data_IF_815451211226
#
_entry.id   IF_815451211226
#
_cell.length_a   1.000
_cell.length_b   1.000
_cell.length_c   1.000
_cell.angle_alpha   90.00
_cell.angle_beta   90.00
_cell.angle_gamma   90.00
#
_symmetry.space_group_name_H-M   'P 1'
#
loop_
_entity.id
_entity.type
_entity.pdbx_description
1 polymer ?
#
# COMPACT_ATOMS: atom_id res chain seq x y z
N UNK A 1 -6.97 22.88 30.04
CA UNK A 1 -5.56 23.32 29.06
C UNK A 1 -4.97 22.52 27.85
N UNK A 2 -6.01 21.53 27.41
CA UNK A 2 -5.60 20.75 26.27
C UNK A 2 -6.35 21.33 25.20
N UNK A 3 -7.52 21.89 25.27
CA UNK A 3 -8.58 22.30 24.47
C UNK A 3 -8.08 23.17 23.44
N UNK A 4 -7.19 24.22 24.06
CA UNK A 4 -6.87 25.41 23.11
C UNK A 4 -5.90 25.48 21.98
N UNK A 5 -5.35 24.62 21.51
CA UNK A 5 -4.23 24.02 20.50
C UNK A 5 -4.95 23.20 19.65
N UNK A 6 -6.32 22.42 19.77
CA UNK A 6 -7.21 22.09 18.70
C UNK A 6 -7.83 23.08 17.95
N UNK A 7 -8.30 24.14 18.45
CA UNK A 7 -8.98 24.97 17.77
C UNK A 7 -7.73 25.88 16.95
N UNK A 8 -6.63 25.95 17.38
CA UNK A 8 -5.94 26.59 16.93
C UNK A 8 -5.33 26.77 15.08
N UNK A 9 -4.74 24.82 15.27
CA UNK A 9 -5.20 23.98 14.32
C UNK A 9 -5.93 24.67 13.37
N UNK A 10 -7.28 24.10 13.73
CA UNK A 10 -8.77 24.13 12.73
C UNK A 10 -9.29 25.52 12.41
N UNK A 11 -8.64 26.53 12.66
CA UNK A 11 -8.74 27.83 12.14
C UNK A 11 -7.91 28.06 11.13
N UNK A 12 -6.58 27.75 11.13
CA UNK A 12 -5.58 27.92 10.24
C UNK A 12 -5.82 27.19 8.69
N UNK A 13 -6.56 26.10 8.62
CA UNK A 13 -6.88 25.72 8.00
C UNK A 13 -8.39 25.96 7.48
N UNK A 14 -9.10 26.13 8.04
CA UNK A 14 -10.52 27.09 7.55
C UNK A 14 -10.69 27.99 6.68
N UNK A 15 -9.25 29.24 6.95
CA UNK A 15 -9.36 30.83 6.56
C UNK A 15 -8.58 30.42 4.89
N UNK A 16 -7.66 29.14 4.74
CA UNK A 16 -7.18 28.67 3.02
C UNK A 16 -7.98 28.70 2.33
N UNK A 17 -9.26 27.95 2.82
CA UNK A 17 -10.53 27.26 2.16
C UNK A 17 -11.13 28.57 1.28
N UNK A 18 -11.71 29.26 1.88
CA UNK A 18 -12.76 30.86 1.33
C UNK A 18 -12.15 31.32 0.13
N UNK A 19 -10.94 31.23 -0.33
CA UNK A 19 -10.55 32.17 -1.56
C UNK A 19 -10.40 31.17 -3.02
N UNK A 20 -10.94 30.34 -3.32
CA UNK A 20 -11.16 28.81 -4.19
C UNK A 20 -11.90 28.46 -4.59
N UNK A 21 -12.63 28.75 -5.58
CA UNK A 21 -13.71 28.59 -6.85
C UNK A 21 -15.29 28.55 -6.72
N UNK A 22 -16.07 29.79 -6.97
CA UNK A 22 -17.21 29.52 -7.27
C UNK A 22 -16.62 28.85 -8.82
N UNK A 23 -17.73 28.45 -8.92
CA UNK A 23 -17.76 28.13 -10.41
C UNK A 23 -18.69 26.45 -10.69
N UNK A 24 -19.58 26.84 -10.46
CA UNK A 24 -21.03 25.30 -10.50
C UNK A 24 -20.61 25.23 -12.43
N UNK A 25 -20.43 24.06 -12.92
CA UNK A 25 -20.28 23.67 -14.40
C UNK A 25 -21.15 22.62 -13.93
N UNK A 26 -22.57 22.94 -14.83
CA UNK A 26 -23.77 21.78 -14.39
C UNK A 26 -23.51 20.08 -14.98
N UNK A 27 -23.83 19.35 -14.31
CA UNK A 27 -23.85 17.88 -14.49
C UNK A 27 -24.83 17.58 -15.68
N UNK A 28 -24.97 17.01 -17.19
CA UNK A 28 -25.44 16.38 -17.49
C UNK A 28 -25.55 14.81 -17.56
N UNK A 29 -26.93 14.39 -16.91
CA UNK A 29 -27.41 13.09 -16.79
C UNK A 29 -27.49 12.63 -18.27
N UNK A 30 -26.55 11.34 -17.80
CA UNK A 30 -26.27 10.21 -19.00
C UNK A 30 -27.22 8.61 -18.68
N UNK A 31 -28.79 8.46 -18.48
CA UNK A 31 -29.12 8.31 -19.10
C UNK A 31 -28.91 6.53 -19.63
N UNK A 32 -29.33 5.44 -18.38
CA UNK A 32 -28.92 4.37 -18.09
C UNK A 32 -30.24 3.54 -19.07
N UNK A 33 -29.76 2.58 -19.90
CA UNK A 33 -30.79 1.95 -20.26
C UNK A 33 -30.37 0.66 -19.84
N UNK A 34 -31.46 -0.35 -19.75
CA UNK A 34 -31.68 -1.78 -18.70
C UNK A 34 -31.86 -2.52 -20.43
N UNK A 35 -31.15 -3.67 -20.70
CA UNK A 35 -31.81 -5.19 -20.90
C UNK A 35 -30.37 -5.73 -21.28
N UNK A 36 -30.37 -6.87 -21.37
CA UNK A 36 -31.63 -7.99 -21.01
C UNK A 36 -30.37 -9.60 -20.57
N UNK A 37 -31.73 -9.83 -19.23
CA UNK A 37 -31.63 -11.90 -19.68
C UNK A 37 -30.43 -12.56 -19.75
N UNK A 38 -30.38 -13.39 -18.91
CA UNK A 38 -30.34 -15.23 -18.88
C UNK A 38 -29.78 -15.67 -19.44
N UNK A 39 -28.88 -17.19 -19.16
CA UNK A 39 -28.59 -18.13 -19.07
C UNK A 39 -28.22 -18.42 -18.26
N UNK A 40 -29.07 -19.78 -17.50
CA UNK A 40 -28.94 -20.97 -16.66
C UNK A 40 -28.52 -21.76 -17.99
N UNK A 41 -27.18 -22.35 -16.90
CA UNK A 41 -26.51 -23.60 -17.57
C UNK A 41 -26.55 -24.52 -16.18
N UNK A 42 -27.24 -25.68 -16.60
CA UNK A 42 -27.42 -26.96 -15.95
C UNK A 42 -26.08 -27.21 -15.45
N UNK A 43 -26.44 -28.24 -14.38
CA UNK A 43 -25.14 -29.05 -13.89
C UNK A 43 -25.12 -30.53 -14.84
N UNK A 44 -23.94 -31.06 -15.45
CA UNK A 44 -24.01 -31.93 -15.89
C UNK A 44 -24.02 -33.03 -14.74
N UNK A 45 -24.43 -34.00 -14.74
CA UNK A 45 -24.66 -35.32 -13.77
C UNK A 45 -23.67 -36.21 -14.33
N UNK A 46 -22.45 -36.46 -13.39
CA UNK A 46 -21.26 -37.31 -14.00
C UNK A 46 -21.55 -38.65 -13.67
N UNK A 47 -21.81 -39.90 -13.99
CA UNK A 47 -22.23 -40.85 -13.28
C UNK A 47 -20.83 -41.53 -12.42
N UNK A 48 -21.32 -42.32 -11.40
CA UNK A 48 -20.61 -42.54 -10.42
C UNK A 48 -19.93 -43.93 -11.11
N UNK A 49 -18.64 -44.05 -10.87
CA UNK A 49 -17.53 -44.92 -11.39
C UNK A 49 -17.64 -46.24 -9.58
N UNK A 50 -17.24 -47.24 -9.59
CA UNK A 50 -17.68 -48.32 -8.92
C UNK A 50 -16.06 -48.38 -8.20
N UNK A 51 -16.40 -49.10 -6.65
CA UNK A 51 -14.87 -48.74 -6.11
C UNK A 51 -14.29 -50.37 -6.30
N UNK A 52 -12.93 -49.82 -6.33
CA UNK A 52 -11.94 -50.72 -6.27
C UNK A 52 -11.15 -50.46 -4.92
N UNK A 53 -11.44 -50.72 -3.80
CA UNK A 53 -10.33 -51.04 -2.55
C UNK A 53 -9.45 -51.80 -2.78
N UNK A 54 -7.97 -50.96 -2.90
CA UNK A 54 -6.68 -51.58 -2.32
C UNK A 54 -6.77 -51.19 -0.56
N UNK A 55 -6.41 -52.13 -0.17
CA UNK A 55 -6.10 -52.81 1.48
C UNK A 55 -5.61 -51.34 2.22
N UNK A 56 -5.83 -51.33 2.80
CA UNK A 56 -4.95 -50.53 3.78
C UNK A 56 -3.75 -51.01 3.96
N UNK A 57 -2.59 -49.87 3.59
CA UNK A 57 -1.06 -49.89 3.99
C UNK A 57 -1.39 -48.39 5.03
N UNK A 58 -0.77 -48.41 6.48
CA UNK A 58 -0.56 -47.56 7.59
C UNK A 58 0.80 -47.00 6.91
N UNK A 59 0.81 -45.74 6.06
CA UNK A 59 1.83 -45.36 6.15
C UNK A 59 1.64 -43.77 7.02
N UNK A 60 1.58 -43.46 8.19
CA UNK A 60 1.71 -42.06 8.45
C UNK A 60 2.89 -41.34 8.35
N UNK A 61 2.77 -41.12 7.22
CA UNK A 61 3.58 -39.79 6.50
C UNK A 61 2.44 -38.48 6.77
N UNK A 62 3.25 -38.27 7.64
CA UNK A 62 3.20 -36.83 8.46
C UNK A 62 3.41 -35.67 7.11
N UNK A 63 2.34 -35.26 6.37
CA UNK A 63 2.53 -34.17 5.72
C UNK A 63 2.56 -33.04 6.46
N UNK A 64 3.63 -32.75 6.87
CA UNK A 64 3.72 -30.85 7.24
C UNK A 64 3.57 -30.68 5.91
N UNK A 65 2.34 -29.09 6.28
CA UNK A 65 2.62 -28.59 4.83
C UNK A 65 4.14 -27.45 4.78
N UNK A 66 4.41 -28.31 3.43
CA UNK A 66 5.94 -27.20 3.69
C UNK A 66 4.81 -26.42 2.48
N UNK A 67 4.96 -25.40 3.50
CA UNK A 67 4.29 -23.97 2.65
C UNK A 67 5.93 -23.63 1.81
N UNK A 68 5.53 -23.96 0.53
CA UNK A 68 6.14 -23.49 -0.77
C UNK A 68 5.88 -21.64 -0.95
N UNK A 69 6.82 -21.57 0.13
CA UNK A 69 7.00 -19.63 0.42
C UNK A 69 7.43 -19.15 -0.69
N UNK A 70 6.48 -18.79 -1.88
CA UNK A 70 6.83 -18.06 -3.40
C UNK A 70 8.13 -17.23 -2.92
N UNK A 71 8.77 -17.23 -3.52
CA UNK A 71 9.64 -15.95 -3.82
C UNK A 71 9.45 -14.76 -3.70
N UNK A 72 8.03 -14.19 -4.18
CA UNK A 72 7.41 -13.21 -3.84
C UNK A 72 6.97 -12.88 -2.43
N UNK A 73 6.67 -14.17 -1.46
CA UNK A 73 6.13 -13.46 -0.13
C UNK A 73 7.37 -13.29 0.38
N UNK A 74 8.37 -12.84 0.17
CA UNK A 74 9.61 -12.53 0.99
C UNK A 74 10.01 -11.10 0.72
N UNK A 75 9.79 -10.61 -0.59
CA UNK A 75 10.31 -9.04 -1.32
C UNK A 75 9.61 -8.02 -0.67
N UNK A 76 8.22 -7.77 0.07
CA UNK A 76 7.53 -7.13 1.03
C UNK A 76 8.26 -6.70 1.83
N UNK A 77 9.27 -7.64 2.54
CA UNK A 77 9.98 -7.79 4.09
C UNK A 77 11.03 -6.54 3.67
N UNK A 78 12.12 -6.81 2.22
CA UNK A 78 13.18 -6.44 1.65
C UNK A 78 12.66 -4.66 1.81
N UNK A 79 11.64 -4.57 1.07
CA UNK A 79 10.57 -3.05 0.81
C UNK A 79 10.55 -2.67 2.14
N UNK A 80 9.82 -3.35 2.65
CA UNK A 80 9.56 -2.11 4.52
C UNK A 80 10.35 -2.34 5.14
N UNK A 81 11.36 -2.86 5.19
CA UNK A 81 12.98 -3.05 5.85
C UNK A 81 13.47 -1.81 5.43
N UNK A 82 13.87 -1.27 4.03
CA UNK A 82 14.10 -0.63 3.16
C UNK A 82 13.42 1.11 3.93
N UNK A 83 12.42 0.46 3.67
CA UNK A 83 11.50 2.35 4.14
C UNK A 83 11.55 2.34 5.65
N UNK A 84 11.41 1.18 6.92
CA UNK A 84 11.64 1.49 7.80
C UNK A 84 12.77 2.52 8.28
N UNK A 85 13.76 1.54 7.53
CA UNK A 85 15.52 1.92 7.57
C UNK A 85 15.51 3.58 7.62
N UNK A 86 15.21 3.71 6.79
CA UNK A 86 15.15 4.97 6.10
C UNK A 86 13.85 5.50 6.82
N UNK A 87 12.86 5.86 6.98
CA UNK A 87 11.96 6.77 7.46
C UNK A 87 12.01 6.99 9.38
N UNK A 88 12.47 5.67 9.77
CA UNK A 88 12.79 5.18 11.05
C UNK A 88 14.22 5.27 11.72
N UNK A 89 15.20 6.40 11.85
CA UNK A 89 16.37 5.75 11.82
C UNK A 89 16.65 5.35 13.11
N UNK A 90 17.41 4.20 13.06
CA UNK A 90 17.44 3.30 14.33
C UNK A 90 16.62 2.37 15.08
N UNK A 91 14.87 2.43 14.34
CA UNK A 91 14.18 1.43 15.08
C UNK A 91 13.41 0.85 13.74
N UNK A 92 12.64 -0.47 14.26
CA UNK A 92 12.37 -1.11 13.35
C UNK A 92 10.93 -0.56 13.18
N UNK A 93 9.98 -0.75 12.10
CA UNK A 93 8.55 0.14 11.79
C UNK A 93 7.73 -0.73 10.83
N UNK A 94 6.85 -0.88 11.23
CA UNK A 94 5.30 -1.44 10.45
C UNK A 94 5.57 -0.15 9.26
N UNK A 95 5.52 -0.13 7.81
CA UNK A 95 5.19 0.46 6.58
C UNK A 95 4.40 0.13 5.66
N UNK A 96 3.35 0.85 5.34
CA UNK A 96 2.50 0.90 4.03
C UNK A 96 2.64 1.54 3.03
N UNK A 97 2.53 1.26 1.70
CA UNK A 97 3.03 2.03 0.80
C UNK A 97 1.94 1.87 -0.69
N UNK A 98 2.19 3.25 -1.07
CA UNK A 98 1.33 2.92 -2.65
C UNK A 98 2.50 3.05 -3.54
N UNK A 99 2.65 2.10 -5.05
CA UNK A 99 2.87 2.32 -5.94
C UNK A 99 2.57 3.54 -6.68
N UNK A 100 3.29 4.69 -7.07
CA UNK A 100 3.09 5.93 -7.94
C UNK A 100 3.79 5.66 -8.74
N UNK A 101 4.46 4.62 -9.26
CA UNK A 101 4.84 4.62 -10.99
C UNK A 101 6.23 3.71 -10.45
N UNK A 102 7.22 3.12 -11.83
CA UNK A 102 8.49 2.70 -11.57
C UNK A 102 9.18 2.44 -12.73
N UNK A 103 10.40 2.38 -13.06
CA UNK A 103 10.85 2.11 -14.51
C UNK A 103 11.86 1.02 -13.75
N UNK A 104 13.24 0.81 -14.74
CA UNK A 104 13.59 -1.01 -14.23
C UNK A 104 14.78 -0.55 -13.06
N UNK A 105 15.01 0.58 -12.37
CA UNK A 105 16.13 1.06 -11.64
C UNK A 105 15.48 1.63 -10.20
N UNK A 106 14.35 1.88 -10.74
CA UNK A 106 13.68 2.90 -9.61
C UNK A 106 12.39 2.13 -9.53
N UNK A 107 11.82 2.71 -8.04
CA UNK A 107 10.22 2.95 -7.79
C UNK A 107 9.80 4.25 -6.64
N UNK A 108 8.69 4.80 -7.48
CA UNK A 108 8.58 6.15 -6.76
C UNK A 108 7.01 5.59 -5.99
N UNK A 109 7.28 5.69 -4.85
CA UNK A 109 5.83 5.09 -4.31
C UNK A 109 5.53 6.46 -2.61
N UNK A 110 4.62 6.24 -2.92
CA UNK A 110 4.08 7.07 -0.93
C UNK A 110 3.83 6.42 -0.03
N UNK A 111 4.60 6.41 1.19
CA UNK A 111 4.75 5.72 2.07
C UNK A 111 4.36 6.47 3.68
N UNK A 112 3.86 5.49 4.53
CA UNK A 112 3.43 6.05 5.73
C UNK A 112 4.61 4.46 6.67
N UNK A 113 5.64 4.82 7.18
CA UNK A 113 6.12 3.84 8.72
C UNK A 113 5.82 4.49 10.08
N UNK A 114 5.73 3.46 10.84
CA UNK A 114 5.26 3.77 12.17
C UNK A 114 6.53 2.84 12.80
N UNK A 115 6.88 3.23 13.70
CA UNK A 115 7.69 2.15 15.13
C UNK A 115 7.18 1.54 15.20
N UNK A 116 7.34 -0.15 15.12
CA UNK A 116 6.71 -1.25 15.98
C UNK A 116 6.32 -1.46 17.41
N UNK A 117 7.14 -0.59 18.17
CA UNK A 117 7.14 -0.93 19.35
C UNK A 117 6.37 0.11 20.31
N UNK A 118 5.50 1.04 19.53
CA UNK A 118 4.60 1.77 20.40
C UNK A 118 3.81 2.02 19.57
N UNK A 119 2.59 2.36 19.62
CA UNK A 119 1.29 2.45 18.86
C UNK A 119 1.49 4.03 19.02
N UNK A 120 1.85 4.69 20.04
CA UNK A 120 2.32 6.39 19.99
C UNK A 120 3.06 6.74 19.71
N UNK A 121 3.76 5.53 18.92
CA UNK A 121 5.37 5.92 18.30
C UNK A 121 5.75 6.73 17.56
N UNK A 122 7.00 7.06 16.85
CA UNK A 122 7.65 7.95 16.23
C UNK A 122 6.88 7.33 14.47
N UNK A 123 6.38 8.38 13.60
CA UNK A 123 5.85 8.26 12.69
C UNK A 123 6.83 8.98 11.60
N UNK A 124 6.16 8.44 10.28
CA UNK A 124 6.72 9.55 9.08
C UNK A 124 5.63 9.02 8.09
N UNK A 125 5.13 9.96 7.05
CA UNK A 125 4.34 9.67 5.78
C UNK A 125 5.32 10.54 4.94
N UNK A 126 5.88 10.05 3.85
CA UNK A 126 6.59 10.87 2.54
C UNK A 126 6.21 10.08 1.35
N UNK A 127 6.36 11.24 -0.05
CA UNK A 127 6.78 10.28 -0.84
C UNK A 127 8.29 9.46 -1.07
N UNK A 128 8.34 8.64 -1.52
CA UNK A 128 9.97 8.02 -1.41
C UNK A 128 10.18 7.53 -2.86
N UNK A 129 11.36 7.10 -3.39
CA UNK A 129 11.91 6.42 -4.23
C UNK A 129 13.14 5.10 -3.72
N UNK A 130 12.71 3.92 -4.27
CA UNK A 130 13.59 2.89 -4.00
C UNK A 130 14.27 3.22 -5.38
N UNK A 131 15.91 2.69 -5.05
CA UNK A 131 16.44 2.12 -6.21
C UNK A 131 16.81 1.15 -6.17
N UNK A 132 17.11 0.21 -7.30
CA UNK A 132 17.87 -0.83 -7.92
C UNK A 132 19.32 -0.77 -8.15
N UNK A 133 19.59 -1.94 -7.82
CA UNK A 133 21.31 -2.52 -8.63
C UNK A 133 20.80 -3.08 -9.57
N UNK A 134 22.02 -3.48 -10.79
CA UNK A 134 21.66 -4.64 -12.06
C UNK A 134 21.08 -5.81 -11.36
N UNK A 135 20.81 -6.38 -10.13
CA UNK A 135 20.87 -7.62 -10.03
C UNK A 135 19.50 -7.41 -9.37
N UNK A 136 18.85 -6.18 -9.27
CA UNK A 136 17.27 -5.85 -8.95
C UNK A 136 17.48 -5.99 -7.16
N UNK A 137 18.50 -5.73 -6.53
CA UNK A 137 18.45 -5.64 -5.13
C UNK A 137 18.34 -4.04 -5.27
N UNK A 138 17.91 -3.94 -3.55
CA UNK A 138 17.56 -2.47 -3.08
C UNK A 138 18.87 -1.72 -2.60
N UNK A 139 19.33 -1.10 -3.15
CA UNK A 139 20.46 0.02 -3.27
C UNK A 139 20.63 1.13 -2.31
N UNK A 140 19.27 1.74 -2.42
CA UNK A 140 19.10 2.60 -1.45
C UNK A 140 17.28 3.45 -1.33
N UNK A 141 17.19 3.68 -0.12
CA UNK A 141 15.76 4.67 -0.48
C UNK A 141 16.10 6.19 -0.32
N UNK A 142 15.52 7.18 -0.92
CA UNK A 142 15.30 8.39 -0.93
C UNK A 142 14.16 9.03 -0.86
N UNK A 143 14.02 10.55 0.37
CA UNK A 143 13.00 11.12 0.68
C UNK A 143 13.30 12.39 -0.06
N UNK A 144 12.56 13.36 -0.23
CA UNK A 144 12.75 14.78 -0.67
C UNK A 144 13.05 15.52 1.03
N UNK A 145 13.55 16.49 0.76
CA UNK A 145 13.81 17.08 2.20
C UNK A 145 12.67 18.20 2.64
N UNK A 146 12.48 18.37 3.57
CA UNK A 146 11.93 18.84 4.58
C UNK A 146 11.40 20.51 4.17
N UNK A 147 10.51 20.78 4.60
CA UNK A 147 10.10 22.24 4.75
C UNK A 147 10.48 23.07 3.55
N UNK A 148 11.19 24.41 3.47
CA UNK A 148 11.10 25.41 1.91
C UNK A 148 11.60 24.43 0.76
N UNK A 149 12.29 23.53 1.13
CA UNK A 149 13.18 22.58 -0.23
C UNK A 149 12.54 21.48 -0.34
N UNK A 150 11.26 21.43 -0.15
CA UNK A 150 10.11 19.98 -0.52
C UNK A 150 9.75 19.88 -1.91
N UNK A 151 9.57 21.39 -2.24
CA UNK A 151 8.74 21.13 -3.93
C UNK A 151 9.92 21.68 -4.95
N UNK A 152 11.42 21.86 -4.66
CA UNK A 152 12.69 21.62 -5.15
C UNK A 152 13.05 19.98 -5.03
N UNK A 153 13.10 19.45 -4.06
CA UNK A 153 13.76 17.87 -3.91
C UNK A 153 12.53 16.95 -4.44
N UNK A 154 11.42 17.10 -4.64
CA UNK A 154 10.10 16.00 -5.25
C UNK A 154 11.06 16.40 -7.11
N UNK A 155 11.32 17.76 -7.52
CA UNK A 155 11.47 17.66 -9.08
C UNK A 155 12.36 17.13 -9.12
N UNK A 156 13.74 17.04 -8.18
CA UNK A 156 15.10 16.63 -8.31
C UNK A 156 14.90 15.16 -8.34
N UNK A 157 13.50 14.23 -7.62
CA UNK A 157 14.10 12.62 -7.43
C UNK A 157 13.38 12.05 -8.08
N UNK A 158 11.69 13.09 -8.53
CA UNK A 158 10.44 12.12 -9.10
C UNK A 158 10.33 12.53 -10.63
N UNK A 159 9.99 11.60 -11.67
CA UNK A 159 9.66 11.86 -12.74
C UNK A 159 8.33 13.27 -12.81
N UNK A 160 8.31 14.17 -14.13
CA UNK A 160 7.30 15.60 -13.83
C UNK A 160 5.96 14.82 -14.09
N UNK A 161 5.59 13.29 -14.56
CA UNK A 161 4.69 13.20 -14.30
C UNK A 161 3.56 12.26 -13.21
N UNK A 162 4.65 12.48 -12.41
CA UNK A 162 4.03 11.67 -11.12
C UNK A 162 3.82 13.38 -10.36
N UNK A 163 4.42 14.40 -10.71
CA UNK A 163 4.63 15.84 -9.58
C UNK A 163 2.94 15.85 -8.97
N UNK A 164 1.78 16.11 -10.10
CA UNK A 164 0.55 16.30 -9.70
C UNK A 164 0.01 15.48 -8.52
N UNK A 165 0.36 13.85 -8.98
CA UNK A 165 0.10 12.97 -8.14
C UNK A 165 0.34 13.21 -6.54
N UNK A 166 1.76 13.28 -6.35
CA UNK A 166 2.47 13.52 -5.10
C UNK A 166 1.90 14.93 -4.69
N UNK A 167 1.50 15.72 -4.95
CA UNK A 167 1.17 17.36 -4.84
C UNK A 167 -0.28 17.08 -4.37
N UNK A 168 -1.44 16.18 -5.03
CA UNK A 168 -2.95 16.55 -5.21
C UNK A 168 -3.58 15.37 -4.04
N UNK A 169 -2.60 14.94 -3.24
CA UNK A 169 -2.78 13.82 -2.03
C UNK A 169 -3.99 12.82 -2.46
N UNK A 170 -3.18 12.36 -3.46
CA UNK A 170 -4.62 10.99 -3.83
C UNK A 170 -4.53 9.74 -3.38
N UNK A 171 -3.24 9.62 -2.24
CA UNK A 171 -2.72 8.43 -1.52
C UNK A 171 -3.84 8.02 -0.47
N UNK A 172 -4.52 7.24 -0.10
CA UNK A 172 -5.20 6.79 0.74
C UNK A 172 -4.40 6.34 2.52
N UNK A 173 -3.62 7.67 2.95
CA UNK A 173 -3.28 7.60 3.73
C UNK A 173 -4.18 7.23 4.83
N UNK A 174 -5.24 7.42 4.83
CA UNK A 174 -6.05 7.01 5.75
C UNK A 174 -5.95 5.17 6.22
N UNK A 175 -6.57 4.58 5.33
CA UNK A 175 -6.90 3.07 5.24
C UNK A 175 -5.01 2.60 5.60
N UNK A 176 -4.33 3.37 4.99
CA UNK A 176 -2.74 2.73 5.38
C UNK A 176 -2.25 2.82 6.92
N UNK A 177 -2.97 4.08 7.59
CA UNK A 177 -2.49 4.14 8.90
C UNK A 177 -3.43 3.43 9.61
N UNK A 178 -4.64 3.28 9.56
CA UNK A 178 -5.64 2.47 9.73
C UNK A 178 -4.73 0.88 9.88
N UNK A 179 -4.42 0.38 8.77
CA UNK A 179 -3.49 -1.09 8.86
C UNK A 179 -2.79 -1.43 10.05
N UNK A 180 -1.67 -0.06 9.66
CA UNK A 180 -0.20 -0.11 10.59
C UNK A 180 -0.67 0.07 11.84
N UNK A 181 -2.39 0.39 12.66
CA UNK A 181 -2.45 0.54 13.88
C UNK A 181 -3.13 -1.16 13.88
N UNK A 182 -3.44 -1.60 13.20
CA UNK A 182 -3.86 -3.36 13.33
C UNK A 182 -2.68 -3.92 13.19
N UNK A 183 -1.49 -3.83 12.65
CA UNK A 183 -1.00 -4.31 12.26
C UNK A 183 0.36 -4.45 13.80
N UNK A 184 0.24 -3.55 14.63
CA UNK A 184 0.36 -3.76 16.10
C UNK A 184 -0.21 -4.29 17.00
N UNK A 185 -1.56 -4.85 16.68
CA UNK A 185 -2.00 -6.07 17.73
C UNK A 185 -1.97 -7.46 16.96
N UNK A 186 -1.86 -7.62 15.64
CA UNK A 186 -1.52 -8.76 14.87
C UNK A 186 -0.69 -8.66 13.40
N UNK A 187 0.56 -9.16 13.69
CA UNK A 187 1.64 -8.95 12.44
C UNK A 187 1.07 -9.60 11.66
N UNK A 188 0.69 -8.39 10.38
CA UNK A 188 0.05 -9.19 9.03
C UNK A 188 0.91 -8.12 7.93
N UNK A 189 0.80 -9.01 6.68
CA UNK A 189 1.52 -8.33 5.38
C UNK A 189 1.13 -6.96 4.76
N UNK A 190 1.72 -6.17 4.91
CA UNK A 190 0.70 -4.83 3.78
C UNK A 190 0.26 -4.84 3.20
N UNK A 191 -0.85 -3.99 2.86
CA UNK A 191 -2.15 -3.82 2.25
C UNK A 191 -1.70 -4.26 0.50
N UNK A 192 -0.81 -3.77 0.38
CA UNK A 192 -0.08 -4.02 -1.27
C UNK A 192 -0.20 -5.10 -1.79
N UNK A 193 0.42 -6.50 -0.42
CA UNK A 193 0.78 -7.68 -0.39
C UNK A 193 -0.77 -8.51 -0.46
N UNK A 194 -1.55 -7.90 0.34
CA UNK A 194 -2.92 -8.42 0.86
C UNK A 194 -4.11 -8.13 -0.52
N UNK A 195 -4.14 -6.99 -1.39
CA UNK A 195 -4.62 -6.76 -2.56
C UNK A 195 -3.38 -7.23 -4.06
N UNK A 196 -2.92 -8.64 -3.68
CA UNK A 196 -2.01 -8.82 -4.78
C UNK A 196 -1.28 -8.12 -5.59
N UNK A 197 -1.38 -6.86 -5.30
CA UNK A 197 -0.05 -6.31 -5.93
C UNK A 197 1.12 -6.69 -6.77
N UNK A 198 1.46 -6.80 -7.43
CA UNK A 198 3.21 -7.39 -7.87
C UNK A 198 4.22 -6.25 -7.47
N UNK A 199 4.51 -6.70 -6.80
CA UNK A 199 6.19 -5.45 -6.29
C UNK A 199 6.97 -6.35 -7.32
N UNK A 200 7.35 -4.67 -8.03
CA UNK A 200 8.91 -4.88 -9.03
C UNK A 200 10.37 -5.83 -8.48
#
# INVERSE_FOLDING_TARGET
MKDFRLLQMLSVFYLVFLAACGNEETLSEDKISPLSATELIAPTLTPAILLDQPTAQDVKESIEPTQTQSPFQDRWIEYENALAARFLPGSKGYCEWEILGHNKQEIYLWAICQTQFSIEGAAMSAPAVIYFDTDGNIKKVKVPKDGSQYGESIRELFPEELHEKIFSHSVDVEIMWDHIQLRHSSPEPPLIVLEGTELP
#
